data_IF_271371985680
#
_entry.id   IF_271371985680
#
_cell.length_a   1.000
_cell.length_b   1.000
_cell.length_c   1.000
_cell.angle_alpha   90.00
_cell.angle_beta   90.00
_cell.angle_gamma   90.00
#
_symmetry.space_group_name_H-M   'P 1'
#
loop_
_entity.id
_entity.type
_entity.pdbx_description
1 polymer ?
#
# COMPACT_ATOMS: atom_id res chain seq x y z
N UNK A 1 -16.70 -4.84 -0.89
CA UNK A 1 -17.42 -4.10 -1.78
C UNK A 1 -16.54 -3.54 -2.76
N UNK A 2 -16.57 -3.53 -4.16
CA UNK A 2 -15.65 -2.68 -5.29
C UNK A 2 -15.74 -1.81 -4.83
N UNK A 3 -14.57 -0.61 -5.46
CA UNK A 3 -14.06 0.56 -5.15
C UNK A 3 -14.19 1.06 -6.48
N UNK A 4 -15.18 1.54 -6.67
CA UNK A 4 -15.67 2.36 -8.05
C UNK A 4 -14.45 3.19 -9.09
N UNK A 5 -14.46 2.77 -10.39
CA UNK A 5 -13.34 3.68 -11.14
C UNK A 5 -13.77 5.33 -10.88
N UNK A 6 -12.53 5.90 -9.92
CA UNK A 6 -12.66 7.46 -10.53
C UNK A 6 -13.54 7.77 -8.88
N UNK A 7 -13.49 6.69 -8.03
CA UNK A 7 -14.46 6.88 -6.71
C UNK A 7 -13.08 6.88 -5.68
N UNK A 8 -11.79 6.57 -5.53
CA UNK A 8 -10.92 6.72 -4.84
C UNK A 8 -9.62 7.54 -5.42
N UNK A 9 -8.70 8.29 -4.52
CA UNK A 9 -7.40 8.62 -4.93
C UNK A 9 -6.44 8.07 -4.67
N UNK A 10 -5.71 7.39 -4.51
CA UNK A 10 -4.31 6.90 -4.23
C UNK A 10 -2.86 7.59 -4.07
N UNK A 11 -2.62 8.38 -3.32
CA UNK A 11 -1.23 9.31 -3.41
C UNK A 11 -0.09 8.33 -2.72
N UNK A 12 1.02 8.55 -3.60
CA UNK A 12 2.28 8.17 -2.93
C UNK A 12 3.69 9.03 -3.42
N UNK A 13 3.92 9.36 -1.74
CA UNK A 13 5.00 10.50 -1.70
C UNK A 13 6.51 10.03 -1.24
N UNK A 14 7.41 9.80 -2.47
CA UNK A 14 8.77 9.52 -1.90
C UNK A 14 9.85 10.60 -1.63
N UNK A 15 10.20 10.59 -0.19
CA UNK A 15 10.74 11.51 0.84
C UNK A 15 12.09 10.84 0.92
N UNK A 16 13.35 11.41 0.30
CA UNK A 16 14.83 11.11 0.60
C UNK A 16 14.81 11.39 1.96
N UNK A 17 15.44 9.90 2.62
CA UNK A 17 16.21 10.21 4.21
C UNK A 17 17.18 9.71 3.71
N UNK A 18 18.08 9.75 4.92
CA UNK A 18 20.07 9.26 5.09
C UNK A 18 19.90 7.77 4.82
N UNK A 19 18.83 7.04 4.93
CA UNK A 19 19.24 5.65 5.38
C UNK A 19 18.15 4.81 3.76
N UNK A 20 17.81 6.10 3.06
CA UNK A 20 17.37 5.49 1.68
C UNK A 20 16.02 6.38 1.17
N UNK A 21 14.52 5.57 1.49
CA UNK A 21 13.32 6.48 0.60
C UNK A 21 12.32 6.65 1.61
N UNK A 22 11.74 7.22 2.01
CA UNK A 22 10.49 6.92 3.12
C UNK A 22 9.49 7.55 1.98
N UNK A 23 8.43 6.36 2.09
CA UNK A 23 7.17 6.31 1.10
C UNK A 23 6.22 6.62 1.68
N UNK A 24 5.35 7.37 1.94
CA UNK A 24 4.04 8.05 2.18
C UNK A 24 3.10 7.65 1.39
N UNK A 25 2.27 6.72 1.69
CA UNK A 25 0.98 6.39 1.23
C UNK A 25 -0.23 7.07 1.95
N UNK A 26 -1.19 8.07 0.96
CA UNK A 26 -2.32 8.12 1.46
C UNK A 26 -3.56 7.13 0.53
N UNK A 27 -4.40 6.85 1.31
CA UNK A 27 -5.18 6.27 0.21
C UNK A 27 -6.71 6.54 0.87
N UNK A 28 -7.79 7.84 -0.34
CA UNK A 28 -8.86 8.35 0.43
C UNK A 28 -9.75 8.73 -0.33
N UNK A 29 -11.03 8.76 -0.06
CA UNK A 29 -12.16 8.67 -0.88
C UNK A 29 -13.07 7.37 -0.82
N UNK A 30 -12.34 6.38 0.12
CA UNK A 30 -12.64 5.01 0.14
C UNK A 30 -14.52 4.88 0.75
N UNK A 31 -15.14 4.34 0.34
CA UNK A 31 -16.57 4.46 0.22
C UNK A 31 -17.45 4.11 1.95
N UNK A 32 -16.72 3.21 2.45
CA UNK A 32 -17.24 2.60 3.97
C UNK A 32 -15.54 2.84 5.14
N UNK A 33 -16.09 2.83 6.52
CA UNK A 33 -15.65 2.30 7.25
C UNK A 33 -14.44 1.08 7.15
N UNK A 34 -15.51 -0.55 6.77
CA UNK A 34 -15.16 -1.85 6.11
C UNK A 34 -14.48 -1.44 5.09
N UNK A 35 -14.24 -0.63 3.92
CA UNK A 35 -13.71 0.00 2.68
C UNK A 35 -12.01 -0.18 2.96
N UNK A 36 -11.68 1.04 4.80
CA UNK A 36 -10.66 1.82 4.56
C UNK A 36 -9.97 0.37 5.82
N UNK A 37 -10.76 -0.13 6.75
CA UNK A 37 -10.34 -1.38 7.48
C UNK A 37 -9.36 -2.53 6.12
N UNK A 38 -10.60 -3.40 5.02
CA UNK A 38 -9.65 -3.96 4.37
C UNK A 38 -9.03 -3.33 3.66
N UNK A 39 -8.83 -2.06 3.29
CA UNK A 39 -7.65 -1.64 2.30
C UNK A 39 -6.32 -0.97 2.86
N UNK A 40 -6.87 -0.66 4.61
CA UNK A 40 -5.04 -1.05 5.20
C UNK A 40 -4.33 -2.16 5.41
N UNK A 41 -5.23 -3.01 5.98
CA UNK A 41 -4.81 -5.04 5.61
C UNK A 41 -4.00 -5.05 4.53
N UNK A 42 -4.74 -4.89 3.40
CA UNK A 42 -3.88 -4.92 1.70
C UNK A 42 -3.23 -3.83 1.93
N UNK A 43 -2.62 -2.90 2.23
CA UNK A 43 -1.57 -1.53 1.81
C UNK A 43 -0.34 -2.10 3.53
N UNK A 44 -0.59 -2.68 4.31
CA UNK A 44 -0.29 -3.46 5.02
C UNK A 44 0.71 -4.36 4.56
N UNK A 45 -0.02 -5.75 3.91
CA UNK A 45 0.54 -6.45 3.38
C UNK A 45 1.77 -6.01 2.21
N UNK A 46 1.25 -5.32 1.40
CA UNK A 46 1.97 -5.08 -0.41
C UNK A 46 3.16 -4.36 0.22
N UNK A 47 2.82 -3.11 1.40
CA UNK A 47 4.34 -2.34 2.04
C UNK A 47 5.39 -3.22 2.32
N UNK A 48 4.85 -4.24 3.21
CA UNK A 48 5.28 -5.49 3.67
C UNK A 48 6.52 -5.64 2.63
N UNK A 49 5.99 -6.45 1.65
CA UNK A 49 6.75 -7.36 0.31
C UNK A 49 7.28 -6.26 -0.17
N UNK A 50 6.78 -5.02 -0.41
CA UNK A 50 8.05 -3.73 -0.93
C UNK A 50 9.20 -3.87 -0.19
N UNK A 51 9.03 -3.74 1.12
CA UNK A 51 10.51 -3.84 1.81
C UNK A 51 11.18 -4.81 1.29
N UNK A 52 11.03 -6.06 1.75
CA UNK A 52 11.78 -7.33 0.97
C UNK A 52 12.56 -7.11 -0.08
N UNK A 53 11.36 -6.79 -1.34
CA UNK A 53 12.13 -6.48 -2.57
C UNK A 53 13.36 -4.99 -2.79
N UNK A 54 12.71 -4.25 -1.89
CA UNK A 54 13.57 -3.25 -1.90
C UNK A 54 14.88 -3.39 -1.00
N UNK A 55 14.63 -4.87 0.23
CA UNK A 55 16.33 -4.77 0.41
C UNK A 55 17.11 -5.75 -0.25
N UNK A 56 16.60 -6.06 -1.66
CA UNK A 56 17.02 -7.20 -2.36
C UNK A 56 16.86 -8.57 -2.06
N UNK A 57 15.89 -8.91 -1.80
CA UNK A 57 14.98 -10.45 -1.15
C UNK A 57 14.14 -10.51 -2.16
N UNK A 58 13.35 -11.74 -2.12
CA UNK A 58 12.29 -12.20 -2.64
C UNK A 58 11.39 -12.70 -1.53
N UNK A 59 10.15 -11.89 -1.67
CA UNK A 59 8.91 -11.88 -0.86
C UNK A 59 8.36 -13.01 -0.73
N UNK A 60 8.82 -14.10 -2.17
CA UNK A 60 7.76 -15.50 -2.26
C UNK A 60 6.70 -15.34 -2.82
N UNK A 61 5.78 -16.37 -3.21
CA UNK A 61 4.40 -16.48 -3.51
C UNK A 61 3.40 -15.21 -2.87
N UNK A 62 2.66 -14.54 -3.34
CA UNK A 62 1.62 -13.62 -2.78
C UNK A 62 0.74 -14.81 -2.38
N UNK A 63 0.14 -14.71 -0.94
CA UNK A 63 -1.03 -15.06 -0.34
C UNK A 63 -2.46 -14.69 -0.61
N UNK A 64 -2.32 -13.54 -1.37
CA UNK A 64 -3.60 -12.67 -1.32
C UNK A 64 -4.00 -12.48 -2.37
N UNK A 65 -3.09 -12.66 -3.64
CA UNK A 65 -3.06 -13.50 -4.80
C UNK A 65 -3.81 -14.49 -5.27
#
# INVERSE_FOLDING_TARGET
>A
MPVPPGSSTVEITLEPVPEGTLPRLVHRDLPSPEACAAHEEGWTHYTGRLAVVAAGGDPGPDPLL
#
